data_IF_575998198967
#
_entry.id   IF_575998198967
#
_cell.length_a   1.000
_cell.length_b   1.000
_cell.length_c   1.000
_cell.angle_alpha   90.00
_cell.angle_beta   90.00
_cell.angle_gamma   90.00
#
_symmetry.space_group_name_H-M   'P 1'
#
loop_
_entity.id
_entity.type
_entity.pdbx_description
1 polymer ?
#
# COMPACT_ATOMS: atom_id res chain seq x y z
N UNK A 1 -9.77 14.64 24.84
CA UNK A 1 -9.38 13.61 24.29
C UNK A 1 -10.18 12.61 24.61
N UNK A 2 -10.66 11.94 23.95
CA UNK A 2 -11.40 10.09 24.15
C UNK A 2 -10.13 9.31 23.55
N UNK A 3 -9.85 7.99 24.70
CA UNK A 3 -9.20 7.33 24.11
C UNK A 3 -9.32 6.59 22.62
N UNK A 4 -8.37 6.40 22.12
CA UNK A 4 -8.74 5.57 20.67
C UNK A 4 -7.68 4.50 20.42
N UNK A 5 -8.26 3.64 19.98
CA UNK A 5 -7.60 1.92 19.71
C UNK A 5 -7.76 1.80 18.12
N UNK A 6 -6.18 1.81 17.68
CA UNK A 6 -6.66 1.22 15.84
C UNK A 6 -5.36 0.03 15.71
N UNK A 7 -5.45 -0.46 14.43
CA UNK A 7 -4.35 -1.60 13.68
C UNK A 7 -4.09 -1.56 12.27
N UNK A 8 -3.11 -2.14 11.90
CA UNK A 8 -3.03 -2.78 10.74
C UNK A 8 -3.25 -4.26 10.85
N UNK A 9 -3.07 -5.04 9.80
CA UNK A 9 -2.44 -6.46 9.53
C UNK A 9 -1.59 -6.62 8.66
N UNK A 10 -0.91 -7.77 9.07
CA UNK A 10 0.25 -8.43 7.98
C UNK A 10 -0.37 -8.80 6.25
N UNK A 11 -0.89 -8.24 5.42
CA UNK A 11 -1.37 -8.55 4.44
C UNK A 11 -2.12 -7.99 4.11
N UNK A 12 -2.67 -6.76 4.49
CA UNK A 12 -3.80 -5.57 3.71
C UNK A 12 -4.07 -5.59 2.37
N UNK A 13 -2.20 -5.76 1.33
CA UNK A 13 -2.06 -5.84 0.37
C UNK A 13 -2.84 -7.08 -0.06
N UNK A 14 -3.48 -7.85 0.11
CA UNK A 14 -3.99 -9.47 -0.22
C UNK A 14 -5.27 -8.65 -1.07
N UNK A 15 -6.34 -7.27 -0.78
CA UNK A 15 -7.07 -6.54 -1.12
C UNK A 15 -6.78 -5.98 -2.25
N UNK A 16 -5.84 -6.05 -2.83
CA UNK A 16 -5.60 -5.08 -3.62
C UNK A 16 -4.56 -5.97 -5.15
N UNK A 17 -3.59 -7.14 -4.43
CA UNK A 17 -3.40 -7.92 -5.56
C UNK A 17 -4.13 -7.98 -6.59
N UNK A 18 -5.45 -8.76 -6.84
CA UNK A 18 -6.28 -9.09 -7.78
C UNK A 18 -7.08 -8.25 -8.20
N UNK A 19 -6.56 -6.79 -8.21
CA UNK A 19 -7.60 -5.52 -8.74
C UNK A 19 -7.47 -4.93 -9.96
N UNK A 20 -5.88 -5.36 -9.90
CA UNK A 20 -5.32 -4.96 -11.85
C UNK A 20 -5.37 -6.00 -12.37
N UNK A 21 -6.30 -5.95 -13.77
CA UNK A 21 -5.70 -6.95 -14.75
C UNK A 21 -3.80 -7.34 -15.17
N UNK A 22 -4.05 -8.38 -15.65
CA UNK A 22 -2.67 -8.95 -16.35
C UNK A 22 -2.44 -7.83 -17.53
N UNK A 23 -2.92 -7.13 -17.89
CA UNK A 23 -2.59 -6.07 -19.13
C UNK A 23 -2.25 -5.00 -18.24
N UNK A 24 -3.18 -4.07 -17.11
CA UNK A 24 -2.37 -3.21 -16.54
C UNK A 24 -1.06 -3.51 -16.15
N UNK A 25 -1.07 -4.77 -15.35
CA UNK A 25 0.02 -4.98 -14.87
C UNK A 25 1.62 -4.87 -15.74
N UNK A 26 1.66 -5.59 -17.17
CA UNK A 26 2.05 -5.41 -17.90
C UNK A 26 2.32 -4.28 -18.21
N UNK A 27 1.44 -3.60 -18.43
CA UNK A 27 2.18 -1.87 -18.77
C UNK A 27 2.53 -0.89 -17.77
N UNK A 28 2.25 -1.18 -16.41
CA UNK A 28 2.94 -0.58 -15.12
C UNK A 28 4.84 -1.35 -15.19
N UNK A 29 5.13 -2.67 -15.64
CA UNK A 29 5.94 -3.02 -15.42
C UNK A 29 6.88 -2.39 -16.26
N UNK A 30 6.35 -2.46 -17.64
CA UNK A 30 7.03 -1.33 -19.13
C UNK A 30 7.02 -0.48 -18.74
N UNK A 31 6.52 0.85 -17.42
CA UNK A 31 6.33 1.98 -17.64
C UNK A 31 6.44 2.76 -15.90
N UNK A 32 7.22 1.81 -15.35
CA UNK A 32 7.45 2.09 -13.65
C UNK A 32 7.28 3.75 -13.30
N UNK A 33 7.75 4.74 -14.42
CA UNK A 33 7.67 5.99 -13.33
C UNK A 33 5.91 6.67 -14.04
N UNK A 34 5.87 6.66 -15.36
CA UNK A 34 4.18 6.58 -15.54
C UNK A 34 3.18 6.43 -14.42
N UNK A 35 3.39 4.74 -14.22
CA UNK A 35 2.18 4.64 -13.33
C UNK A 35 2.64 5.29 -11.69
N UNK A 36 3.63 5.74 -11.09
CA UNK A 36 4.11 6.14 -9.73
C UNK A 36 3.98 7.49 -10.29
N UNK A 37 3.99 8.33 -10.97
CA UNK A 37 3.36 9.40 -11.06
C UNK A 37 2.15 9.63 -11.02
N UNK A 38 1.43 8.86 -12.18
CA UNK A 38 -0.38 8.72 -12.06
C UNK A 38 -0.53 8.50 -10.77
N UNK A 39 -0.55 7.58 -10.02
CA UNK A 39 -0.72 7.44 -8.46
C UNK A 39 -0.37 8.21 -7.86
N UNK A 40 0.93 9.09 -7.54
CA UNK A 40 1.19 10.25 -6.81
C UNK A 40 0.11 11.44 -6.89
N UNK A 41 -0.24 11.90 -8.29
CA UNK A 41 -1.13 12.86 -8.66
C UNK A 41 -2.75 12.13 -8.23
N UNK A 42 -2.99 11.20 -7.91
CA UNK A 42 -4.35 10.56 -7.45
C UNK A 42 -4.06 11.13 -6.33
N UNK A 43 -3.22 11.05 -5.30
CA UNK A 43 -3.38 11.07 -4.34
C UNK A 43 -3.24 12.31 -3.60
N UNK A 44 -1.72 12.74 -4.28
CA UNK A 44 -1.50 14.50 -3.61
C UNK A 44 -2.72 15.20 -4.01
N UNK A 45 -3.23 16.11 -3.73
CA UNK A 45 -3.87 17.37 -4.37
C UNK A 45 -3.08 18.57 -4.79
N UNK A 46 -2.82 18.52 -5.97
CA UNK A 46 -2.02 19.38 -6.94
C UNK A 46 -0.27 19.46 -5.90
N UNK A 47 0.53 18.53 -6.19
CA UNK A 47 1.61 18.49 -6.01
C UNK A 47 2.37 19.47 -6.42
N UNK A 48 4.03 20.28 -6.12
CA UNK A 48 5.08 20.37 -6.57
C UNK A 48 5.65 19.82 -7.25
N UNK A 49 5.96 19.89 -8.66
CA UNK A 49 6.39 18.88 -9.77
C UNK A 49 7.84 18.17 -8.53
N UNK A 50 8.79 19.06 -8.18
CA UNK A 50 9.53 18.22 -7.70
C UNK A 50 9.73 17.11 -6.09
N UNK A 51 8.35 17.50 -5.52
CA UNK A 51 8.11 16.49 -4.68
C UNK A 51 7.16 15.44 -5.01
N UNK A 52 7.02 15.19 -6.45
CA UNK A 52 6.56 13.82 -7.29
C UNK A 52 7.68 13.19 -7.13
N UNK A 53 8.67 13.96 -8.40
CA UNK A 53 9.98 13.32 -8.62
C UNK A 53 10.55 12.62 -7.49
N UNK A 54 10.77 13.50 -6.22
CA UNK A 54 11.55 13.00 -4.89
C UNK A 54 10.58 11.28 -4.53
N UNK A 55 9.26 11.49 -4.18
CA UNK A 55 8.53 10.98 -3.80
C UNK A 55 8.76 9.42 -4.68
N UNK A 56 8.68 9.57 -6.18
CA UNK A 56 8.88 8.54 -6.89
C UNK A 56 10.07 7.09 -6.84
N UNK A 57 11.09 8.90 -6.85
CA UNK A 57 12.22 7.70 -6.54
C UNK A 57 12.16 7.17 -5.10
N UNK A 58 11.85 7.49 -4.11
CA UNK A 58 11.72 6.48 -3.00
C UNK A 58 10.62 5.75 -3.00
N UNK A 59 9.70 5.62 -3.59
CA UNK A 59 9.12 4.43 -3.76
C UNK A 59 9.76 3.19 -4.71
N UNK A 60 10.28 3.78 -6.09
CA UNK A 60 10.80 2.78 -6.30
C UNK A 60 12.10 2.19 -5.72
N UNK A 61 13.02 3.06 -5.12
CA UNK A 61 13.77 2.36 -4.22
C UNK A 61 13.48 1.44 -3.17
N UNK A 62 12.00 1.58 -2.57
CA UNK A 62 11.91 0.80 -1.30
C UNK A 62 11.59 -0.82 -2.15
N UNK A 63 10.04 -0.44 -3.04
CA UNK A 63 9.24 -1.20 -3.22
C UNK A 63 9.71 -2.30 -4.68
N UNK A 64 9.99 -1.73 -5.40
CA UNK A 64 10.68 -1.92 -6.93
C UNK A 64 12.00 -2.03 -7.18
N UNK A 65 12.64 -2.41 -6.20
CA UNK A 65 14.29 -2.91 -6.41
C UNK A 65 14.74 -3.46 -7.27
N UNK A 66 14.00 -4.51 -7.75
CA UNK A 66 13.93 -5.49 -8.26
C UNK A 66 12.36 -5.99 -8.95
N UNK A 67 12.18 -5.67 -10.06
CA UNK A 67 10.82 -6.48 -11.09
C UNK A 67 10.38 -7.36 -11.63
N UNK A 68 11.55 -8.13 -11.65
CA UNK A 68 11.04 -9.54 -11.83
C UNK A 68 11.06 -10.40 -11.13
N UNK A 69 10.53 -11.72 -10.71
CA UNK A 69 9.73 -11.85 -11.78
C UNK A 69 8.05 -11.01 -11.98
N UNK A 70 7.69 -11.03 -12.98
CA UNK A 70 6.17 -10.20 -12.55
C UNK A 70 5.10 -10.52 -11.43
N UNK A 71 5.00 -11.60 -11.00
CA UNK A 71 4.59 -11.97 -10.13
C UNK A 71 5.19 -11.34 -8.68
N UNK A 72 6.29 -10.92 -8.20
CA UNK A 72 6.71 -10.31 -7.31
C UNK A 72 6.38 -8.76 -7.53
N UNK A 73 6.75 -8.18 -8.82
CA UNK A 73 6.09 -6.86 -8.87
C UNK A 73 4.73 -6.46 -8.86
N UNK A 74 3.81 -7.53 -9.46
CA UNK A 74 2.29 -7.59 -9.14
C UNK A 74 2.47 -7.78 -7.28
N UNK A 75 2.55 -7.95 -6.46
CA UNK A 75 2.90 -7.97 -5.28
C UNK A 75 3.27 -6.66 -4.63
N UNK A 76 4.67 -6.22 -5.13
CA UNK A 76 4.87 -5.27 -4.65
C UNK A 76 3.90 -3.92 -5.68
N UNK A 77 3.32 -3.39 -6.29
CA UNK A 77 2.24 -2.87 -6.77
C UNK A 77 0.95 -2.80 -5.65
N UNK A 78 0.70 -4.44 -5.51
CA UNK A 78 -0.55 -4.67 -4.31
C UNK A 78 0.38 -3.45 -3.05
N UNK A 79 0.99 -4.17 -2.47
CA UNK A 79 2.12 -3.30 -1.41
C UNK A 79 2.27 -1.59 -1.10
N UNK A 80 2.54 -1.17 -2.33
CA UNK A 80 2.54 0.29 -2.35
C UNK A 80 1.23 1.04 -2.37
N UNK A 81 -0.01 0.26 -2.66
CA UNK A 81 -1.60 0.79 -2.71
C UNK A 81 -1.79 0.28 -1.38
N UNK A 82 -1.76 -0.71 -0.54
CA UNK A 82 -2.10 -1.42 0.51
C UNK A 82 -1.30 -0.02 1.83
N UNK A 83 -0.16 0.15 1.08
CA UNK A 83 0.76 1.37 2.61
C UNK A 83 -0.26 2.34 2.34
N UNK A 84 -0.69 2.66 1.54
CA UNK A 84 -1.33 4.10 1.08
C UNK A 84 -2.51 4.31 1.89
N UNK A 85 -3.20 3.36 1.54
CA UNK A 85 -4.79 2.74 1.99
C UNK A 85 -4.75 2.57 3.69
N UNK A 86 -3.66 2.11 4.34
CA UNK A 86 -3.71 1.80 5.61
C UNK A 86 -2.76 1.89 6.75
N UNK A 87 -1.58 1.47 6.39
CA UNK A 87 -0.77 1.81 7.27
C UNK A 87 -0.29 3.80 7.75
N UNK A 88 -0.39 4.10 5.99
CA UNK A 88 -0.28 5.57 6.15
C UNK A 88 -1.08 6.34 6.80
N UNK A 89 -2.21 6.41 6.79
CA UNK A 89 -3.36 7.15 7.75
C UNK A 89 -3.44 6.79 8.68
N UNK A 90 -3.48 5.12 9.07
CA UNK A 90 -2.99 4.72 11.06
C UNK A 90 -2.39 5.18 11.42
N UNK A 91 -0.83 5.75 10.67
CA UNK A 91 0.12 6.34 11.84
C UNK A 91 0.22 7.73 11.76
N UNK A 92 -0.06 8.48 10.49
CA UNK A 92 -0.49 9.62 10.53
C UNK A 92 -1.19 10.41 11.18
N UNK A 93 -2.78 9.46 11.59
CA UNK A 93 -3.75 9.64 12.49
C UNK A 93 -3.41 9.35 14.24
N UNK A 94 -2.59 8.45 14.40
CA UNK A 94 -1.86 8.25 15.63
C UNK A 94 -0.94 9.31 16.27
N UNK A 95 0.14 10.11 15.04
CA UNK A 95 1.08 10.68 15.54
C UNK A 95 -0.17 12.30 16.30
N UNK A 96 -0.64 12.51 14.73
CA UNK A 96 -2.03 13.80 15.29
C UNK A 96 -2.53 13.77 16.77
N UNK A 97 -3.05 12.57 16.98
CA UNK A 97 -4.31 12.03 18.05
C UNK A 97 -3.04 12.41 19.54
N UNK A 98 -3.84 13.49 20.07
CA UNK A 98 -3.70 14.10 21.70
C UNK A 98 -4.00 12.98 22.68
N UNK A 99 -4.53 12.18 22.69
CA UNK A 99 -5.22 10.97 24.10
C UNK A 99 -4.33 10.26 23.90
N UNK A 100 -5.10 9.46 25.38
CA UNK A 100 -4.52 8.09 25.36
C UNK A 100 -4.89 7.05 24.06
N UNK A 101 -3.51 6.83 23.44
CA UNK A 101 -3.56 6.07 22.03
C UNK A 101 -2.90 4.36 22.01
N UNK A 102 -3.60 3.51 21.36
CA UNK A 102 -2.72 2.08 21.23
C UNK A 102 -2.65 1.70 19.87
N UNK A 103 -2.26 1.07 19.09
CA UNK A 103 -1.64 0.30 18.06
C UNK A 103 -1.10 -0.83 18.11
N UNK A 104 -2.22 -2.04 17.65
CA UNK A 104 -1.75 -3.08 17.43
C UNK A 104 -1.21 -3.79 15.58
N UNK A 105 -0.68 -4.51 15.46
CA UNK A 105 -0.17 -5.06 14.30
C UNK A 105 -0.35 -6.51 14.05
N UNK A 106 -1.24 -6.82 13.22
CA UNK A 106 -2.30 -8.24 13.33
C UNK A 106 -0.77 -9.08 12.35
N UNK A 107 -0.27 -9.53 12.93
CA UNK A 107 0.69 -10.80 12.22
C UNK A 107 0.03 -12.30 12.03
N UNK A 108 -0.85 -12.64 12.84
CA UNK A 108 -1.51 -13.91 12.19
C UNK A 108 -2.72 -13.83 10.99
N UNK A 109 -1.83 -14.90 10.29
CA UNK A 109 -2.90 -15.71 9.28
C UNK A 109 -3.35 -16.75 9.44
N UNK A 110 -4.95 -16.46 9.43
CA UNK A 110 -5.67 -17.41 10.13
C UNK A 110 -5.93 -18.61 8.94
N UNK A 111 -5.77 -20.31 9.45
CA UNK A 111 -6.20 -20.88 8.76
C UNK A 111 -7.81 -21.02 8.62
N UNK A 112 -8.19 -21.18 7.68
CA UNK A 112 -9.91 -21.19 7.07
C UNK A 112 -10.40 -22.77 7.89
N UNK A 113 -11.04 -22.15 9.02
CA UNK A 113 -11.57 -23.83 9.62
C UNK A 113 -12.87 -23.72 8.10
N UNK A 114 -12.30 -25.39 7.84
CA UNK A 114 -12.77 -26.26 7.00
C UNK A 114 -14.07 -26.01 7.80
N UNK A 115 -15.51 -25.45 7.71
CA UNK A 115 -16.37 -25.55 7.54
C UNK A 115 -17.19 -25.42 5.56
N UNK A 116 -16.96 -26.75 5.51
CA UNK A 116 -17.93 -26.73 3.55
C UNK A 116 -18.55 -26.30 3.95
N UNK A 117 -18.79 -24.98 3.50
CA UNK A 117 -20.53 -24.12 3.40
C UNK A 117 -20.86 -25.20 1.83
N UNK A 118 -21.16 -26.78 2.00
CA UNK A 118 -22.09 -27.55 1.08
C UNK A 118 -23.29 -26.76 0.87
#
# INVERSE_FOLDING_TARGET
>A
NKPWITSNANGEYTLFKNLPTSQEIAEYHQDLDGYLQNFMRYFLKNPKAFRVSEGIQLLKNHYFPVMDPIENFTIEVAEVTSDFYFPYPAIYNLLMHQGPKWYYYLEYIGKLSGHNMS
#
